data_IF_605880074566
#
_entry.id   IF_605880074566
#
_cell.length_a   1.000
_cell.length_b   1.000
_cell.length_c   1.000
_cell.angle_alpha   90.00
_cell.angle_beta   90.00
_cell.angle_gamma   90.00
#
_symmetry.space_group_name_H-M   'P 1'
#
loop_
_entity.id
_entity.type
_entity.pdbx_description
1 polymer ?
#
# COMPACT_ATOMS: atom_id res chain seq x y z
N UNK A 1 13.28 14.76 -12.94
CA UNK A 1 13.70 14.55 -11.94
C UNK A 1 13.63 15.08 -10.59
N UNK A 2 12.86 15.03 -9.51
CA UNK A 2 12.98 15.87 -8.03
C UNK A 2 13.57 15.12 -7.45
N UNK A 3 14.31 14.73 -7.47
CA UNK A 3 15.20 14.89 -5.85
C UNK A 3 16.34 15.68 -5.25
N UNK A 4 15.81 16.50 -4.78
CA UNK A 4 16.32 17.92 -4.33
C UNK A 4 17.46 17.46 -3.15
N UNK A 5 18.47 17.69 -3.63
CA UNK A 5 19.66 17.11 -2.89
C UNK A 5 20.11 18.30 -1.61
N UNK A 6 19.57 18.30 -0.65
CA UNK A 6 20.08 18.86 0.58
C UNK A 6 21.22 18.36 1.29
N UNK A 7 22.21 17.71 0.66
CA UNK A 7 23.63 17.74 1.26
C UNK A 7 24.06 17.08 2.14
N UNK A 8 23.44 15.67 2.26
CA UNK A 8 23.36 14.44 3.05
C UNK A 8 24.17 12.89 1.95
N UNK A 9 25.14 12.64 3.04
CA UNK A 9 26.01 11.90 1.81
C UNK A 9 25.54 10.34 1.60
N UNK A 10 24.58 10.23 2.93
CA UNK A 10 23.55 8.95 2.08
C UNK A 10 22.37 9.07 1.12
N UNK A 11 21.87 9.84 1.09
CA UNK A 11 20.82 10.55 0.35
C UNK A 11 21.18 11.10 -1.54
N UNK A 12 22.81 11.39 -1.00
CA UNK A 12 23.52 11.59 -2.63
C UNK A 12 23.55 9.95 -3.18
N UNK A 13 24.40 9.36 -2.22
CA UNK A 13 24.59 7.43 -2.48
C UNK A 13 23.31 6.92 -3.56
N UNK A 14 22.68 7.17 -2.68
CA UNK A 14 20.86 6.66 -2.57
C UNK A 14 20.69 6.81 -3.89
N UNK A 15 20.26 8.16 -3.92
CA UNK A 15 20.51 8.98 -5.75
C UNK A 15 20.78 8.39 -7.26
N UNK A 16 22.37 8.44 -6.57
CA UNK A 16 23.71 7.99 -7.15
C UNK A 16 22.73 6.51 -7.90
N UNK A 17 23.11 5.79 -7.03
CA UNK A 17 22.64 3.74 -7.42
C UNK A 17 21.13 3.75 -7.79
N UNK A 18 19.93 4.21 -7.48
CA UNK A 18 19.03 4.88 -8.70
C UNK A 18 19.30 4.96 -10.28
N UNK A 19 20.27 6.20 -10.00
CA UNK A 19 20.62 7.15 -11.43
C UNK A 19 21.32 5.90 -12.33
N UNK A 20 22.52 5.36 -11.66
CA UNK A 20 22.71 3.90 -12.03
C UNK A 20 22.40 3.13 -12.44
N UNK A 21 20.99 2.81 -11.77
CA UNK A 21 20.38 1.50 -11.82
C UNK A 21 19.52 2.03 -13.16
N UNK A 22 19.47 3.22 -13.87
CA UNK A 22 18.23 3.61 -14.58
C UNK A 22 19.43 3.94 -15.58
N UNK A 23 20.19 4.28 -15.66
CA UNK A 23 21.24 4.14 -16.73
C UNK A 23 21.87 3.07 -17.48
N UNK A 24 21.49 1.72 -16.61
CA UNK A 24 21.90 0.71 -16.62
C UNK A 24 23.00 0.20 -16.69
N UNK A 25 24.40 0.97 -15.78
CA UNK A 25 25.32 1.63 -15.74
C UNK A 25 25.87 0.53 -14.21
N UNK A 26 24.50 -0.19 -13.10
CA UNK A 26 24.55 -1.17 -12.28
C UNK A 26 24.82 -2.30 -12.99
N UNK A 27 25.84 -2.80 -13.33
CA UNK A 27 25.86 -4.13 -14.33
C UNK A 27 25.53 -5.16 -13.39
N UNK A 28 24.20 -5.84 -14.41
CA UNK A 28 23.95 -7.60 -13.70
C UNK A 28 24.89 -8.02 -13.54
N UNK A 29 24.62 -8.83 -12.33
CA UNK A 29 26.15 -9.81 -11.52
C UNK A 29 26.50 -11.13 -12.82
N UNK A 30 25.50 -11.11 -13.61
CA UNK A 30 25.49 -12.31 -14.87
C UNK A 30 24.61 -11.79 -15.54
N UNK A 31 24.57 -12.49 -17.04
CA UNK A 31 24.13 -12.51 -18.32
C UNK A 31 22.93 -12.19 -18.32
N UNK A 32 21.78 -12.16 -17.53
CA UNK A 32 20.36 -12.09 -17.28
C UNK A 32 20.03 -11.21 -17.03
N UNK A 33 20.55 -9.82 -16.78
CA UNK A 33 20.08 -8.48 -16.55
C UNK A 33 19.49 -8.32 -15.52
N UNK A 34 19.77 -8.64 -14.27
CA UNK A 34 19.59 -8.68 -12.99
C UNK A 34 19.99 -7.90 -11.78
N UNK A 35 19.46 -7.10 -11.30
CA UNK A 35 20.16 -5.97 -10.15
C UNK A 35 20.17 -6.87 -8.69
N UNK A 36 21.03 -6.55 -7.69
CA UNK A 36 21.09 -7.05 -6.79
C UNK A 36 20.47 -5.73 -6.22
N UNK A 37 19.39 -6.30 -4.85
CA UNK A 37 18.50 -5.67 -4.02
C UNK A 37 19.44 -4.91 -2.69
N UNK A 38 20.81 -5.31 -2.91
CA UNK A 38 21.68 -4.78 -1.84
C UNK A 38 21.80 -3.20 -1.63
N UNK A 39 22.03 -3.29 -3.18
CA UNK A 39 22.82 -1.99 -3.36
C UNK A 39 21.18 -0.65 -2.91
N UNK A 40 20.48 -1.07 -2.62
CA UNK A 40 19.05 -0.15 -2.83
C UNK A 40 18.45 0.30 -0.98
N UNK A 41 18.99 -0.77 0.25
CA UNK A 41 18.28 -0.54 0.94
C UNK A 41 18.75 -2.03 1.97
N UNK A 42 18.06 -1.81 3.66
CA UNK A 42 18.81 -3.10 4.58
C UNK A 42 17.77 -4.50 4.24
N UNK A 43 18.60 -5.47 3.93
CA UNK A 43 17.87 -6.79 3.65
C UNK A 43 17.87 -7.26 5.08
N UNK A 44 16.03 -7.43 5.23
CA UNK A 44 15.68 -8.51 6.61
C UNK A 44 15.33 -9.47 6.23
N UNK A 45 15.61 -10.64 7.30
CA UNK A 45 15.36 -11.96 6.96
C UNK A 45 14.14 -12.69 7.45
N UNK A 46 13.08 -12.50 7.59
CA UNK A 46 11.87 -12.64 7.55
C UNK A 46 10.96 -11.62 7.53
N UNK A 47 10.07 -11.70 7.77
CA UNK A 47 8.82 -10.87 7.43
C UNK A 47 8.63 -10.06 8.65
N UNK A 48 8.51 -10.80 9.77
CA UNK A 48 8.72 -10.06 11.46
C UNK A 48 9.70 -9.14 11.00
N UNK A 49 11.35 -8.77 10.99
CA UNK A 49 12.01 -8.35 11.07
C UNK A 49 11.21 -6.86 10.08
N UNK A 50 11.24 -7.16 9.33
CA UNK A 50 10.31 -5.86 7.66
C UNK A 50 9.26 -5.50 8.59
N UNK A 51 8.61 -6.03 9.62
CA UNK A 51 7.57 -5.37 9.93
C UNK A 51 8.00 -4.67 11.14
N UNK A 52 8.81 -5.40 12.34
CA UNK A 52 9.82 -4.06 12.79
C UNK A 52 10.79 -3.52 12.62
N UNK A 53 11.34 -3.09 11.45
CA UNK A 53 11.88 -2.57 11.06
C UNK A 53 11.12 -1.31 9.90
N UNK A 54 10.31 -1.69 9.38
CA UNK A 54 9.26 -0.30 8.59
C UNK A 54 7.91 -0.10 10.17
N UNK A 55 7.60 -1.11 11.48
CA UNK A 55 6.20 -0.06 12.02
C UNK A 55 7.23 -0.12 13.68
N UNK A 56 8.55 0.34 13.57
CA UNK A 56 9.26 -0.05 14.94
C UNK A 56 8.57 0.86 16.15
N UNK A 57 8.38 -0.23 17.17
CA UNK A 57 8.07 0.41 18.45
C UNK A 57 6.53 1.23 18.35
N UNK A 58 5.93 0.54 17.36
CA UNK A 58 3.86 1.02 17.35
C UNK A 58 3.48 0.86 18.96
N UNK A 59 3.80 0.49 19.52
CA UNK A 59 3.30 0.39 20.90
C UNK A 59 3.59 1.24 21.38
N UNK A 60 4.62 2.37 21.44
CA UNK A 60 5.29 3.31 22.14
C UNK A 60 4.94 4.56 21.21
N UNK A 61 4.57 4.63 19.92
CA UNK A 61 4.22 5.47 19.04
C UNK A 61 2.99 6.03 18.54
N UNK A 62 1.90 4.80 19.54
CA UNK A 62 0.60 4.65 18.89
C UNK A 62 -0.12 6.03 19.08
N UNK A 63 -0.07 6.89 19.37
CA UNK A 63 -0.80 8.25 19.26
C UNK A 63 -0.33 9.32 17.93
N UNK A 64 1.17 8.90 17.60
CA UNK A 64 1.74 10.15 15.90
C UNK A 64 1.37 9.46 15.33
N UNK A 65 0.15 10.07 14.82
CA UNK A 65 -0.85 9.84 13.01
C UNK A 65 0.32 10.22 12.34
N UNK A 66 0.96 11.20 12.52
CA UNK A 66 2.00 12.19 11.36
C UNK A 66 3.21 10.86 10.82
N UNK A 67 3.80 9.89 11.90
CA UNK A 67 4.77 8.95 12.49
C UNK A 67 4.08 8.14 11.16
N UNK A 68 2.82 7.53 11.51
CA UNK A 68 2.73 6.22 11.16
C UNK A 68 2.05 6.40 9.56
N UNK A 69 1.51 7.62 9.16
CA UNK A 69 1.39 8.19 7.98
C UNK A 69 1.93 8.07 6.83
N UNK A 70 3.66 8.02 7.48
CA UNK A 70 5.09 8.33 6.53
C UNK A 70 5.35 7.07 6.46
N UNK A 71 4.92 6.44 6.68
CA UNK A 71 5.92 4.93 7.00
C UNK A 71 4.25 3.53 6.02
N UNK A 72 4.71 2.69 5.07
CA UNK A 72 4.20 1.31 4.76
C UNK A 72 4.67 0.40 4.29
N UNK A 73 4.33 -0.83 4.17
CA UNK A 73 4.27 -2.16 4.15
C UNK A 73 4.22 -2.09 2.58
N UNK A 74 5.17 -2.35 1.14
CA UNK A 74 4.46 -2.43 -0.51
C UNK A 74 4.96 -3.95 -0.60
N UNK A 75 3.75 -4.41 -1.27
CA UNK A 75 2.98 -5.98 -1.69
C UNK A 75 3.28 -5.61 -3.06
N UNK A 76 3.40 -6.57 -3.79
CA UNK A 76 3.38 -6.98 -5.00
C UNK A 76 1.70 -7.16 -5.52
N UNK A 77 0.91 -7.63 -4.83
CA UNK A 77 0.12 -7.83 -5.54
C UNK A 77 -1.21 -7.72 -4.18
N UNK A 78 -2.82 -6.96 -5.30
CA UNK A 78 -3.43 -6.74 -3.95
C UNK A 78 -4.04 -7.58 -2.54
N UNK A 79 -3.80 -8.89 -3.60
CA UNK A 79 -4.47 -10.26 -2.21
C UNK A 79 -3.74 -10.43 -1.52
N UNK A 80 -2.47 -9.89 -1.49
CA UNK A 80 -1.69 -10.21 0.03
C UNK A 80 -1.33 -8.89 0.48
N UNK A 81 -1.80 -8.04 0.43
CA UNK A 81 -2.02 -6.28 1.04
C UNK A 81 -3.23 -6.22 2.35
N UNK A 82 -4.18 -7.57 2.12
CA UNK A 82 -5.24 -7.91 2.88
C UNK A 82 -4.64 -8.63 4.25
N UNK A 83 -4.03 -10.17 3.90
CA UNK A 83 -3.49 -10.55 4.29
C UNK A 83 -2.42 -10.08 5.19
N UNK A 84 -1.15 -9.13 4.65
CA UNK A 84 0.03 -7.97 5.66
C UNK A 84 -0.89 -7.11 6.86
N UNK A 85 -2.40 -6.80 5.99
CA UNK A 85 -2.66 -5.60 6.60
C UNK A 85 -3.15 -6.49 8.42
N UNK A 86 -4.31 -7.65 7.72
CA UNK A 86 -4.54 -8.20 9.10
C UNK A 86 -3.63 -8.66 10.34
N UNK A 87 -2.34 -9.16 9.73
CA UNK A 87 -1.33 -9.88 10.62
C UNK A 87 -1.11 -8.50 10.94
N UNK A 88 -0.68 -7.07 10.88
CA UNK A 88 -0.30 -6.15 11.75
C UNK A 88 -1.68 -5.59 12.93
N UNK A 89 -2.82 -5.91 12.32
CA UNK A 89 -3.56 -5.32 13.35
C UNK A 89 -3.87 -6.36 14.01
N UNK A 90 -3.46 -7.27 14.35
CA UNK A 90 -3.22 -8.33 15.18
C UNK A 90 -2.90 -7.84 16.42
N UNK A 91 -0.95 -8.29 15.61
CA UNK A 91 0.55 -7.50 16.18
C UNK A 91 -0.10 -6.06 17.03
N UNK A 92 -0.61 -5.80 16.87
CA UNK A 92 -1.17 -3.85 16.98
C UNK A 92 -2.04 -4.23 18.79
N UNK A 93 -1.25 -3.76 20.04
CA UNK A 93 -2.16 -3.20 20.84
C UNK A 93 -3.24 -2.67 20.91
N UNK A 94 -4.36 -3.25 21.73
CA UNK A 94 -5.76 -2.49 21.63
C UNK A 94 -6.81 -3.20 21.75
N UNK A 95 -8.34 -3.25 22.15
CA UNK A 95 -9.07 -4.12 21.41
C UNK A 95 -9.73 -4.15 20.03
N UNK A 96 -9.49 -5.43 19.17
CA UNK A 96 -9.94 -5.26 18.04
C UNK A 96 -12.08 -5.14 18.17
N UNK A 97 -12.55 -4.25 17.48
CA UNK A 97 -13.87 -4.05 16.90
C UNK A 97 -14.61 -4.83 15.78
N UNK A 98 -15.22 -5.95 15.92
CA UNK A 98 -15.59 -6.66 14.65
C UNK A 98 -16.66 -6.28 14.31
N UNK A 99 -17.00 -5.23 12.87
CA UNK A 99 -18.31 -4.99 12.41
C UNK A 99 -18.33 -5.89 11.28
N UNK A 100 -20.23 -6.63 11.42
CA UNK A 100 -20.30 -7.43 10.36
C UNK A 100 -21.16 -6.62 9.25
N UNK A 101 -21.46 -6.75 8.04
CA UNK A 101 -22.14 -6.30 6.81
C UNK A 101 -23.45 -7.12 6.97
N UNK A 102 -24.41 -6.66 6.43
CA UNK A 102 -25.68 -6.67 6.17
C UNK A 102 -25.56 -6.74 4.56
N UNK A 103 -26.01 -8.42 4.64
CA UNK A 103 -25.98 -8.61 3.34
C UNK A 103 -27.61 -9.19 2.63
N UNK A 104 -27.99 -8.28 1.48
CA UNK A 104 -29.22 -9.07 1.47
C UNK A 104 -29.33 -8.49 -0.41
N UNK A 105 -29.82 -10.06 -0.98
CA UNK A 105 -30.59 -9.57 -2.60
C UNK A 105 -30.84 -8.39 -2.70
N UNK A 106 -30.86 -7.94 -3.99
CA UNK A 106 -31.90 -6.78 -4.64
C UNK A 106 -33.30 -7.45 -5.14
N UNK A 107 -33.39 -8.65 -5.51
CA UNK A 107 -34.69 -9.50 -5.95
C UNK A 107 -34.80 -10.34 -4.73
N UNK A 108 -35.94 -10.01 -3.85
CA UNK A 108 -36.80 -10.72 -2.51
C UNK A 108 -36.70 -12.92 -3.94
N UNK A 109 -37.33 -12.63 -5.07
CA UNK A 109 -37.65 -14.28 -5.79
C UNK A 109 -35.92 -14.72 -5.60
N UNK A 110 -35.21 -13.86 -5.55
CA UNK A 110 -33.58 -14.75 -5.40
C UNK A 110 -33.06 -14.54 -4.08
N UNK A 111 -33.87 -14.68 -3.01
CA UNK A 111 -33.24 -14.41 -1.31
C UNK A 111 -33.58 -16.19 -1.18
N UNK A 112 -34.25 -17.26 -2.29
CA UNK A 112 -34.39 -18.57 -1.45
C UNK A 112 -32.90 -19.34 -2.45
N UNK A 113 -32.38 -18.05 -3.55
CA UNK A 113 -31.63 -19.11 -4.34
C UNK A 113 -30.12 -18.80 -3.92
N UNK A 114 -29.82 -17.53 -2.90
CA UNK A 114 -28.77 -17.40 -2.68
C UNK A 114 -29.26 -16.79 -1.23
N UNK A 115 -29.08 -17.54 -0.27
CA UNK A 115 -28.87 -17.44 0.77
C UNK A 115 -28.01 -16.22 1.83
N UNK A 116 -28.27 -15.68 3.04
CA UNK A 116 -27.31 -14.77 3.18
C UNK A 116 -26.16 -15.22 3.72
N UNK A 117 -26.24 -16.11 4.28
CA UNK A 117 -24.63 -16.92 4.76
C UNK A 117 -23.76 -17.62 3.42
N UNK A 118 -24.60 -17.75 2.01
CA UNK A 118 -24.10 -17.32 0.74
C UNK A 118 -23.16 -15.49 1.03
N UNK A 119 -24.10 -15.22 0.41
CA UNK A 119 -23.75 -13.69 0.61
C UNK A 119 -22.32 -13.37 1.09
N UNK A 120 -22.64 -13.57 2.16
CA UNK A 120 -21.63 -13.24 3.09
C UNK A 120 -20.03 -14.05 3.59
N UNK A 121 -19.94 -14.71 2.20
CA UNK A 121 -18.89 -15.76 2.20
C UNK A 121 -18.30 -15.02 0.51
N UNK A 122 -18.77 -14.07 -0.12
CA UNK A 122 -18.80 -13.49 -1.27
C UNK A 122 -17.85 -12.25 -0.93
N UNK A 123 -16.53 -12.13 -1.75
CA UNK A 123 -15.48 -11.44 -1.74
C UNK A 123 -15.50 -10.51 -2.88
N UNK A 124 -15.59 -9.18 -3.46
CA UNK A 124 -15.04 -8.25 -4.40
C UNK A 124 -14.03 -7.51 -4.76
N UNK A 125 -13.12 -7.27 -5.76
CA UNK A 125 -12.52 -6.12 -5.62
C UNK A 125 -13.33 -4.91 -5.72
N UNK A 126 -12.68 -3.90 -4.99
CA UNK A 126 -13.66 -2.59 -4.31
C UNK A 126 -14.61 -2.59 -3.74
N UNK A 127 -15.27 -3.92 -2.74
CA UNK A 127 -16.15 -4.11 -2.05
C UNK A 127 -15.34 -4.56 -0.54
N UNK A 128 -15.69 -3.88 0.62
CA UNK A 128 -15.54 -4.34 1.67
C UNK A 128 -15.59 -5.70 2.07
N UNK A 129 -15.32 -6.37 2.98
CA UNK A 129 -15.38 -7.84 3.68
C UNK A 129 -16.64 -7.68 4.25
N UNK A 130 -17.21 -8.90 4.45
CA UNK A 130 -17.92 -9.26 5.23
C UNK A 130 -18.13 -9.02 7.09
N UNK A 131 -16.79 -9.49 7.12
CA UNK A 131 -15.96 -9.12 8.69
C UNK A 131 -15.08 -7.81 8.42
N UNK A 132 -14.67 -6.91 9.39
CA UNK A 132 -14.50 -5.98 9.04
C UNK A 132 -13.73 -5.60 10.58
N UNK A 133 -12.71 -6.07 10.45
CA UNK A 133 -11.90 -5.86 11.94
C UNK A 133 -11.29 -4.32 12.04
N UNK A 134 -11.63 -3.15 13.18
CA UNK A 134 -10.66 -2.20 13.53
C UNK A 134 -10.06 -2.25 14.68
N UNK A 135 -9.04 -1.24 15.27
CA UNK A 135 -8.71 -1.08 16.49
C UNK A 135 -8.35 0.86 16.39
N UNK A 136 -8.87 1.51 17.46
CA UNK A 136 -8.62 2.76 17.51
C UNK A 136 -7.08 3.21 17.05
N UNK A 137 -6.81 4.65 16.80
CA UNK A 137 -5.04 4.66 16.95
C UNK A 137 -4.56 3.78 15.24
N UNK A 138 -5.68 3.19 14.56
CA UNK A 138 -5.28 2.70 13.20
C UNK A 138 -5.17 3.41 11.96
N UNK A 139 -4.57 3.02 10.95
CA UNK A 139 -4.66 3.85 9.83
C UNK A 139 -5.72 2.96 9.21
N UNK A 140 -6.63 3.38 8.39
CA UNK A 140 -7.60 3.11 7.42
C UNK A 140 -7.77 3.95 6.33
N UNK A 141 -8.29 3.51 5.12
CA UNK A 141 -8.02 4.58 3.59
C UNK A 141 -9.84 4.00 3.10
N UNK A 142 -10.35 5.46 2.47
CA UNK A 142 -11.71 4.70 1.83
C UNK A 142 -11.25 4.76 0.12
N UNK A 143 -11.96 3.44 -0.19
CA UNK A 143 -11.53 2.85 -1.45
C UNK A 143 -11.76 3.97 -2.52
N UNK A 144 -12.84 4.67 -2.55
CA UNK A 144 -13.40 6.03 -3.63
C UNK A 144 -13.16 7.10 -3.01
N UNK A 145 -12.86 7.79 -4.21
CA UNK A 145 -13.48 9.63 -4.37
C UNK A 145 -13.93 9.97 -3.01
N UNK A 146 -14.09 10.30 -2.14
CA UNK A 146 -14.43 10.83 -1.04
C UNK A 146 -12.84 11.86 -0.50
N UNK A 147 -11.98 10.72 -0.61
CA UNK A 147 -10.61 10.93 0.62
C UNK A 147 -9.41 10.55 -0.58
N UNK A 148 -10.01 10.51 -1.93
CA UNK A 148 -8.81 10.23 -2.96
C UNK A 148 -7.21 9.27 -2.46
N UNK A 149 -7.74 8.09 -1.75
CA UNK A 149 -7.40 7.20 -0.73
C UNK A 149 -5.79 7.81 0.19
N UNK A 150 -6.38 8.69 0.27
CA UNK A 150 -6.20 9.46 1.67
C UNK A 150 -6.11 8.35 2.96
N UNK A 151 -5.32 8.37 3.57
CA UNK A 151 -5.14 7.41 4.65
C UNK A 151 -5.52 8.29 5.74
N UNK A 152 -6.50 7.98 6.94
CA UNK A 152 -7.46 8.35 7.92
C UNK A 152 -6.56 7.87 9.05
N UNK A 153 -7.06 8.29 10.16
CA UNK A 153 -6.82 7.27 11.70
C UNK A 153 -7.79 7.29 12.64
N UNK A 154 -8.32 6.01 12.85
CA UNK A 154 -9.60 6.14 13.60
C UNK A 154 -9.62 6.75 14.76
N UNK A 155 -10.32 7.02 15.12
CA UNK A 155 -10.09 8.07 16.59
C UNK A 155 -11.30 7.28 17.32
N UNK A 156 -12.13 6.72 16.64
CA UNK A 156 -13.25 6.65 17.93
C UNK A 156 -14.37 5.38 17.04
N UNK A 157 -14.88 4.32 17.03
CA UNK A 157 -15.37 3.08 16.62
C UNK A 157 -16.68 3.31 17.28
N UNK A 158 -18.01 3.65 16.56
CA UNK A 158 -19.35 3.59 16.47
C UNK A 158 -20.12 2.30 16.61
N UNK A 159 -20.98 2.30 16.25
CA UNK A 159 -22.17 0.96 16.13
C UNK A 159 -22.60 1.39 14.31
N UNK A 160 -22.87 2.40 14.08
CA UNK A 160 -23.18 3.20 12.75
C UNK A 160 -22.26 4.20 11.91
N UNK A 161 -21.02 4.63 12.75
CA UNK A 161 -20.24 5.90 12.37
C UNK A 161 -18.71 5.18 12.89
N UNK A 162 -17.89 5.73 11.80
CA UNK A 162 -16.31 5.85 12.44
C UNK A 162 -16.23 6.93 12.21
N UNK A 163 -15.25 7.88 13.52
CA UNK A 163 -15.18 8.90 13.41
C UNK A 163 -13.19 8.83 13.51
N UNK A 164 -12.65 9.12 12.49
CA UNK A 164 -11.47 9.28 11.92
C UNK A 164 -10.94 10.92 11.83
N UNK A 165 -9.24 10.67 11.83
CA UNK A 165 -8.94 12.28 11.97
C UNK A 165 -8.29 12.13 10.59
N UNK A 166 -8.13 12.99 9.19
CA UNK A 166 -6.95 12.98 8.10
C UNK A 166 -5.63 13.13 8.65
N UNK A 167 -4.86 12.33 8.33
CA UNK A 167 -3.60 12.46 8.75
C UNK A 167 -2.62 12.75 7.70
N UNK A 168 -2.72 13.39 6.43
CA UNK A 168 -2.00 13.45 5.36
C UNK A 168 -2.91 14.75 4.39
N UNK A 169 -1.96 15.52 3.75
CA UNK A 169 -2.58 16.43 2.99
C UNK A 169 -3.05 18.12 3.95
N UNK A 170 -3.65 19.11 3.23
CA UNK A 170 -3.87 20.37 3.57
C UNK A 170 -4.57 20.53 4.67
N UNK A 171 -5.73 19.42 4.64
CA UNK A 171 -6.83 18.96 5.64
C UNK A 171 -6.43 18.32 6.76
N UNK A 172 -5.18 17.64 7.01
CA UNK A 172 -4.86 17.01 8.26
C UNK A 172 -4.99 18.21 9.51
N UNK A 173 -5.67 17.09 10.44
CA UNK A 173 -6.20 17.10 11.61
C UNK A 173 -7.68 17.28 12.15
N UNK A 174 -7.94 17.17 10.77
CA UNK A 174 -9.69 17.52 10.65
C UNK A 174 -10.37 16.33 10.69
N UNK A 175 -11.46 16.66 11.38
CA UNK A 175 -12.15 14.87 11.70
C UNK A 175 -13.08 14.71 10.20
N UNK A 176 -13.23 13.41 9.85
CA UNK A 176 -14.30 12.80 8.94
C UNK A 176 -14.82 11.43 9.99
N UNK A 177 -16.16 11.62 9.59
CA UNK A 177 -17.34 10.58 9.86
C UNK A 177 -17.58 9.53 8.84
N UNK A 178 -17.30 8.38 8.56
CA UNK A 178 -17.63 7.65 7.47
C UNK A 178 -18.82 6.76 8.02
N UNK A 179 -19.82 6.54 7.39
CA UNK A 179 -20.83 6.17 8.28
C UNK A 179 -21.19 4.46 7.22
N UNK A 180 -21.91 3.71 7.48
CA UNK A 180 -21.81 2.50 6.73
C UNK A 180 -23.06 2.93 5.27
N UNK A 181 -21.94 2.37 4.41
CA UNK A 181 -22.87 2.64 2.98
C UNK A 181 -22.91 1.62 2.61
N UNK A 182 -24.36 1.16 1.25
CA UNK A 182 -24.61 0.41 0.64
C UNK A 182 -23.72 -0.03 -0.03
N UNK A 183 -23.68 -1.11 -0.98
CA UNK A 183 -22.63 -1.27 -2.03
C UNK A 183 -23.37 -2.30 -2.96
N UNK A 184 -23.32 -2.19 -4.09
CA UNK A 184 -24.22 -3.34 -5.15
C UNK A 184 -22.66 -3.56 -5.91
N UNK A 185 -22.24 -4.58 -5.76
CA UNK A 185 -21.37 -5.31 -6.69
C UNK A 185 -22.08 -5.70 -7.97
N UNK A 186 -21.10 -5.22 -9.11
CA UNK A 186 -21.54 -5.53 -10.51
C UNK A 186 -21.13 -6.86 -10.99
N UNK A 187 -19.99 -7.14 -10.12
CA UNK A 187 -18.94 -8.80 -10.56
C UNK A 187 -20.08 -9.98 -10.48
N UNK A 188 -21.23 -10.03 -10.25
CA UNK A 188 -21.80 -11.22 -9.92
C UNK A 188 -23.27 -10.92 -11.10
N UNK A 189 -23.73 -12.53 -11.37
CA UNK A 189 -24.48 -13.10 -12.32
C UNK A 189 -25.91 -12.37 -11.58
N UNK A 190 -25.57 -12.21 -10.46
CA UNK A 190 -26.92 -11.74 -9.40
C UNK A 190 -26.65 -10.14 -8.86
N UNK A 191 -27.39 -9.82 -8.56
CA UNK A 191 -27.95 -8.31 -7.86
C UNK A 191 -27.68 -8.27 -6.28
N UNK A 192 -27.03 -8.05 -5.37
CA UNK A 192 -27.10 -7.52 -3.74
C UNK A 192 -26.44 -6.38 -3.44
N UNK A 193 -26.66 -6.76 -2.28
CA UNK A 193 -26.72 -5.37 -1.79
C UNK A 193 -25.56 -5.23 -0.29
N UNK A 194 -24.77 -4.74 -0.13
CA UNK A 194 -23.86 -5.35 1.16
C UNK A 194 -23.88 -3.70 1.94
N UNK A 195 -24.76 -3.50 3.19
CA UNK A 195 -23.89 -2.70 3.78
C UNK A 195 -23.13 -2.52 4.92
N UNK A 196 -22.12 -2.13 4.76
CA UNK A 196 -21.01 -1.51 5.62
C UNK A 196 -20.11 -0.64 5.42
N UNK A 197 -19.15 -0.51 6.33
CA UNK A 197 -17.90 0.76 6.11
C UNK A 197 -17.45 0.48 4.80
N UNK A 198 -17.65 1.96 4.09
CA UNK A 198 -16.67 1.60 2.60
C UNK A 198 -15.23 2.12 3.41
N UNK A 199 -14.70 1.02 4.31
CA UNK A 199 -12.75 1.20 4.48
C UNK A 199 -12.14 0.08 4.67
N UNK A 200 -10.75 0.05 4.32
CA UNK A 200 -10.00 -0.89 4.61
C UNK A 200 -8.50 -0.40 4.87
N UNK A 201 -7.94 -0.89 5.63
CA UNK A 201 -6.64 -1.18 6.64
C UNK A 201 -5.55 -0.68 5.37
N UNK A 202 -5.45 0.58 6.08
CA UNK A 202 -3.64 0.87 5.37
C UNK A 202 -2.07 1.03 5.91
N UNK A 203 -2.01 -0.16 6.41
CA UNK A 203 -0.34 -0.06 6.80
C UNK A 203 0.34 -1.04 5.67
N UNK A 204 -0.16 -1.39 4.97
CA UNK A 204 0.33 -2.27 4.11
C UNK A 204 -0.36 -1.81 2.50
N UNK A 205 -0.10 -1.54 1.49
CA UNK A 205 -0.81 -1.43 0.11
C UNK A 205 0.34 -1.49 -0.75
N UNK A 206 -0.28 -1.86 -2.04
CA UNK A 206 0.53 -2.34 -3.33
C UNK A 206 1.12 -1.18 -3.89
N UNK A 207 2.34 -1.82 -4.50
CA UNK A 207 3.39 -1.07 -5.41
C UNK A 207 2.61 0.18 -6.35
N UNK A 208 1.48 0.41 -6.88
CA UNK A 208 0.93 0.72 -7.52
C UNK A 208 0.09 2.05 -7.03
N UNK A 209 -0.42 1.35 -5.43
CA UNK A 209 -0.97 2.83 -4.71
C UNK A 209 -0.40 3.13 -4.35
N UNK A 210 1.13 2.82 -3.87
CA UNK A 210 2.37 3.75 -3.36
C UNK A 210 3.20 4.97 -4.28
N UNK A 211 2.83 4.62 -5.60
CA UNK A 211 3.21 5.82 -6.62
C UNK A 211 2.07 6.89 -6.31
N UNK A 212 3.49 7.94 -6.40
CA UNK A 212 2.88 9.73 -5.46
C UNK A 212 2.30 10.01 -4.34
N UNK A 213 2.74 8.90 -3.52
CA UNK A 213 2.83 9.36 -2.37
C UNK A 213 4.30 9.53 -1.24
N UNK A 214 4.29 10.46 -0.62
CA UNK A 214 5.56 10.65 0.46
C UNK A 214 5.66 9.71 1.88
N UNK A 215 5.86 8.59 1.55
CA UNK A 215 6.30 8.04 2.32
C UNK A 215 7.62 8.06 2.87
N UNK A 216 8.74 8.21 3.95
CA UNK A 216 9.60 8.01 4.64
C UNK A 216 10.32 6.32 5.12
N UNK A 217 9.55 5.60 5.36
CA UNK A 217 9.99 4.34 5.72
C UNK A 217 8.67 3.56 4.74
N UNK A 218 10.20 2.83 4.02
CA UNK A 218 9.33 1.44 2.81
C UNK A 218 9.84 0.19 3.34
N UNK A 219 8.83 -0.72 3.55
CA UNK A 219 9.25 -1.88 3.43
C UNK A 219 8.83 -2.87 1.91
N UNK A 220 9.56 -3.11 1.18
CA UNK A 220 9.15 -4.50 0.12
C UNK A 220 8.74 -5.63 0.80
N UNK A 221 7.78 -5.63 0.91
CA UNK A 221 7.61 -7.63 0.87
C UNK A 221 7.65 -8.29 -0.57
N UNK A 222 8.44 -8.92 -0.54
CA UNK A 222 8.67 -9.51 -2.24
C UNK A 222 8.84 -11.14 -1.83
N UNK A 223 7.79 -11.96 -0.87
CA UNK A 223 7.45 -13.29 -0.74
C UNK A 223 7.04 -13.60 -2.14
N UNK A 224 6.46 -13.25 -3.19
CA UNK A 224 6.33 -13.11 -3.98
C UNK A 224 6.95 -12.38 -5.18
N UNK A 225 7.00 -12.91 -6.48
CA UNK A 225 8.11 -11.76 -7.35
C UNK A 225 6.64 -10.61 -8.19
N UNK A 226 7.61 -10.24 -8.39
CA UNK A 226 7.04 -8.68 -9.33
C UNK A 226 6.01 -9.40 -10.78
N UNK A 227 5.03 -8.69 -10.81
CA UNK A 227 4.31 -9.19 -11.84
C UNK A 227 4.62 -8.33 -12.89
N UNK A 228 4.66 -6.74 -12.93
CA UNK A 228 5.45 -5.99 -14.65
C UNK A 228 6.43 -5.45 -13.95
N UNK A 229 7.63 -5.49 -15.21
CA UNK A 229 8.76 -4.38 -14.97
C UNK A 229 8.59 -3.17 -14.51
N UNK A 230 9.51 -2.69 -14.21
CA UNK A 230 9.66 -1.13 -13.88
C UNK A 230 9.44 -0.69 -12.38
N UNK A 231 7.83 -1.87 -11.60
CA UNK A 231 7.17 -1.70 -10.62
C UNK A 231 8.10 -0.96 -9.36
N UNK A 232 9.25 -1.89 -9.20
CA UNK A 232 10.33 -1.24 -8.10
C UNK A 232 10.80 0.14 -8.45
N UNK A 233 11.13 0.54 -9.45
CA UNK A 233 12.08 1.37 -9.96
C UNK A 233 10.97 2.98 -10.12
N UNK A 234 10.00 2.41 -10.51
CA UNK A 234 8.84 3.51 -10.76
C UNK A 234 8.36 4.46 -9.02
N UNK A 235 8.47 3.78 -7.67
CA UNK A 235 7.79 3.54 -7.10
C UNK A 235 9.00 4.15 -6.44
N UNK A 236 10.32 3.51 -6.10
CA UNK A 236 11.39 4.18 -5.74
C UNK A 236 11.60 5.63 -5.64
N UNK A 237 11.70 5.69 -7.15
CA UNK A 237 11.84 7.12 -7.84
C UNK A 237 11.19 8.50 -7.07
N UNK A 238 10.18 7.82 -6.80
CA UNK A 238 9.07 9.17 -6.22
C UNK A 238 9.13 9.26 -4.80
N UNK A 239 9.96 8.29 -4.21
CA UNK A 239 9.83 8.08 -2.53
C UNK A 239 11.06 9.19 -2.34
N UNK A 240 10.70 10.17 -1.15
CA UNK A 240 11.56 11.41 -0.46
C UNK A 240 12.15 10.59 0.46
N UNK A 241 13.43 10.45 -0.15
CA UNK A 241 14.61 9.62 0.72
C UNK A 241 13.99 8.73 2.24
N UNK A 242 13.50 7.60 1.25
CA UNK A 242 13.04 6.23 2.16
C UNK A 242 13.99 5.92 2.84
N UNK A 243 13.89 5.24 3.95
CA UNK A 243 14.57 4.20 4.30
C UNK A 243 14.17 2.82 4.15
N UNK A 244 14.39 2.15 3.13
CA UNK A 244 14.32 0.41 2.55
C UNK A 244 14.77 -0.71 3.39
N UNK A 245 13.85 -0.97 3.82
CA UNK A 245 13.77 -2.40 4.42
C UNK A 245 13.04 -3.45 3.33
N UNK A 246 13.97 -4.66 2.59
CA UNK A 246 13.50 -5.51 1.95
C UNK A 246 13.72 -7.13 2.33
N UNK A 247 12.31 -7.66 2.62
CA UNK A 247 12.07 -9.22 2.76
C UNK A 247 11.75 -9.69 1.24
N UNK A 248 13.00 -10.74 1.07
CA UNK A 248 12.93 -11.27 -0.28
C UNK A 248 12.73 -13.31 -0.23
N UNK A 249 12.08 -13.12 -1.78
CA UNK A 249 11.86 -14.46 -1.70
C UNK A 249 12.95 -15.62 -1.36
N UNK A 250 12.54 -16.54 -0.80
CA UNK A 250 13.58 -17.43 0.20
C UNK A 250 14.87 -18.36 -1.33
N UNK A 251 14.05 -17.93 -2.68
CA UNK A 251 14.65 -18.98 -3.79
C UNK A 251 15.99 -18.12 -4.01
N UNK A 252 17.37 -18.61 -4.30
CA UNK A 252 18.55 -18.29 -5.02
C UNK A 252 18.36 -17.26 -5.88
N UNK A 253 17.77 -16.54 -6.40
CA UNK A 253 17.20 -15.69 -7.16
C UNK A 253 16.56 -14.82 -7.09
N UNK A 254 17.58 -13.63 -5.78
CA UNK A 254 17.27 -12.99 -5.43
C UNK A 254 17.55 -11.42 -6.45
N UNK A 255 16.74 -11.50 -7.40
CA UNK A 255 16.91 -11.14 -8.78
C UNK A 255 15.61 -10.00 -8.79
N UNK A 256 16.19 -8.76 -9.33
CA UNK A 256 15.19 -7.68 -10.53
C UNK A 256 15.22 -7.63 -11.75
N UNK A 257 14.32 -8.18 -12.35
CA UNK A 257 14.45 -8.31 -14.32
C UNK A 257 14.53 -6.52 -14.74
N UNK A 258 15.97 -6.32 -14.64
CA UNK A 258 15.56 -4.58 -15.37
C UNK A 258 15.95 -5.12 -17.27
N UNK A 259 15.29 -4.63 -18.11
CA UNK A 259 15.64 -5.13 -19.50
C UNK A 259 15.86 -3.54 -19.55
N UNK A 260 17.29 -3.67 -19.97
CA UNK A 260 18.11 -2.42 -20.04
C UNK A 260 17.42 -1.21 -21.01
N UNK A 261 17.07 -2.23 -22.24
CA UNK A 261 16.28 -1.62 -23.71
C UNK A 261 14.97 -0.21 -23.05
N UNK A 262 14.16 -1.01 -22.57
CA UNK A 262 12.98 0.05 -22.13
C UNK A 262 13.38 0.94 -20.80
N UNK A 263 14.30 1.09 -19.89
CA UNK A 263 15.22 2.29 -19.36
C UNK A 263 15.36 3.07 -20.01
N UNK A 264 16.03 3.18 -21.00
CA UNK A 264 16.42 4.38 -21.97
C UNK A 264 15.16 5.03 -22.88
N UNK A 265 14.13 4.36 -23.32
CA UNK A 265 12.43 4.62 -23.40
C UNK A 265 11.95 5.75 -22.62
N UNK A 266 11.57 4.97 -21.54
CA UNK A 266 10.87 6.05 -20.49
C UNK A 266 11.70 6.81 -19.97
N UNK A 267 12.82 6.83 -19.84
CA UNK A 267 13.72 8.19 -19.98
C UNK A 267 13.87 9.03 -20.65
N UNK A 268 13.90 8.76 -21.70
CA UNK A 268 14.26 9.57 -23.38
C UNK A 268 12.59 10.36 -23.47
N UNK A 269 11.76 9.54 -23.18
CA UNK A 269 10.45 9.71 -23.15
C UNK A 269 9.71 11.01 -22.04
N UNK A 270 10.57 11.01 -20.74
CA UNK A 270 10.58 12.19 -19.43
C UNK A 270 11.52 13.54 -19.86
N UNK A 271 12.49 13.03 -20.31
CA UNK A 271 13.24 13.99 -21.11
C UNK A 271 12.29 14.73 -21.99
N UNK A 272 11.95 14.13 -23.04
CA UNK A 272 11.52 15.16 -23.87
C UNK A 272 10.26 15.80 -23.81
N UNK A 273 9.17 15.19 -22.86
CA UNK A 273 8.12 15.92 -21.80
C UNK A 273 8.72 17.28 -20.73
N UNK A 274 9.74 17.15 -20.61
CA UNK A 274 10.20 18.27 -19.66
C UNK A 274 11.15 19.27 -20.56
N UNK A 275 11.22 19.40 -21.72
CA UNK A 275 11.55 20.49 -22.65
C UNK A 275 10.53 20.95 -23.70
N UNK A 276 9.28 20.03 -23.53
CA UNK A 276 8.11 20.67 -24.24
C UNK A 276 7.30 21.42 -23.29
N UNK A 277 7.92 21.47 -21.77
CA UNK A 277 6.60 22.03 -20.54
C UNK A 277 7.40 23.53 -20.55
N UNK A 278 8.92 23.93 -20.99
CA UNK A 278 9.88 24.63 -20.72
C UNK A 278 10.14 25.64 -22.01
N UNK A 279 9.52 25.43 -22.65
CA UNK A 279 9.31 26.37 -24.51
C UNK A 279 7.85 26.73 -24.86
#
# INVERSE_FOLDING_TARGET
>A
MRVHLNGDPSSEQFADNLFQLGNGAITPDNQDGCIAIQSIGRIVKTQQELKEAVLTNVAQHFIEYSWLCQRAILVPRNEDVSVMNKQLLLEFPGSVQVYKSIDTTCDINEAVNYPTEFLNTLGTPGVPSHTLELKIGKLIMHPDSLCNGRRLCVKKLMRSIIENIIVTGHAAGENVFIPRIPIIPSDFPFHFKRLQFPVRLSFAMSINKAQGRSLKVVGFDLLKPFFSHGQLYVVVQELEKPTICTFPLQTKEQRILCIPELCKETIQAKKDNTCAVNS
#
